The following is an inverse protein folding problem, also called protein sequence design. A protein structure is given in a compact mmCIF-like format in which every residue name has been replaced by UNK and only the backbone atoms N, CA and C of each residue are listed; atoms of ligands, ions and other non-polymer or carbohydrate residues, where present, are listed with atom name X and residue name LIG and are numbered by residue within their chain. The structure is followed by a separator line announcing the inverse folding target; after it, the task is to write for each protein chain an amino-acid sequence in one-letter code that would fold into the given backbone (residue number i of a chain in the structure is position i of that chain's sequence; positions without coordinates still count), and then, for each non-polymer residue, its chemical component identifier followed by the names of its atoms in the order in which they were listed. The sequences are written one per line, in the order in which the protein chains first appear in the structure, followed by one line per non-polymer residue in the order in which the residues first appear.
data_IF_758636533650
#
_entry.id   IF_758636533650
#
_cell.length_a   1.000
_cell.length_b   1.000
_cell.length_c   1.000
_cell.angle_alpha   90.00
_cell.angle_beta   90.00
_cell.angle_gamma   90.00
#
_symmetry.space_group_name_H-M   'P 1'
#
loop_
_entity.id
_entity.type
_entity.pdbx_description
1 polymer ?
#
# COMPACT_ATOMS: atom_id res chain seq x y z
N UNK A 1 13.14 5.25 14.71
CA UNK A 1 12.44 4.51 13.92
C UNK A 1 11.14 4.61 14.12
N UNK A 2 10.09 5.08 13.10
CA UNK A 2 8.67 5.50 13.03
C UNK A 2 7.89 4.19 13.06
N UNK A 3 6.87 4.22 13.53
CA UNK A 3 5.95 2.67 13.41
C UNK A 3 5.17 3.51 12.14
N UNK A 4 4.86 2.68 11.21
CA UNK A 4 3.70 3.22 10.03
C UNK A 4 2.95 1.66 9.79
N UNK A 5 1.39 2.30 10.13
CA UNK A 5 0.72 1.26 9.26
C UNK A 5 0.11 1.32 8.02
N UNK A 6 0.08 -0.16 7.40
CA UNK A 6 -0.74 0.11 6.37
C UNK A 6 -2.09 0.56 6.25
N UNK A 7 -2.46 1.22 5.00
CA UNK A 7 -3.72 2.17 5.08
C UNK A 7 -4.23 1.39 3.76
N UNK A 8 -3.39 0.89 2.59
CA UNK A 8 -3.95 0.05 1.36
C UNK A 8 -2.87 0.06 0.42
N UNK A 9 -3.31 -0.52 -1.19
CA UNK A 9 -2.67 -0.29 -2.23
C UNK A 9 -3.66 0.26 -3.07
N UNK A 10 -3.01 0.92 -3.68
CA UNK A 10 -4.33 1.65 -4.63
C UNK A 10 -3.41 1.68 -5.89
N UNK A 11 -4.06 2.84 -7.07
CA UNK A 11 -3.59 2.77 -8.53
C UNK A 11 -3.41 4.21 -9.01
N UNK A 12 -2.28 4.65 -8.97
CA UNK A 12 -2.12 6.19 -9.11
C UNK A 12 -2.44 6.29 -10.38
N UNK A 13 -3.42 7.41 -11.21
CA UNK A 13 -4.18 7.75 -12.74
C UNK A 13 -3.21 9.27 -12.60
N UNK A 14 -3.04 9.32 -14.16
CA UNK A 14 -2.61 8.83 -15.05
C UNK A 14 -1.84 7.27 -15.57
N UNK A 15 -0.80 7.11 -14.48
CA UNK A 15 0.37 6.14 -15.27
C UNK A 15 -0.01 4.89 -14.94
N UNK A 16 -1.39 4.64 -14.14
CA UNK A 16 -1.85 2.71 -13.66
C UNK A 16 -0.83 2.18 -12.87
N UNK A 17 -0.14 3.12 -12.21
CA UNK A 17 0.98 2.57 -11.35
C UNK A 17 0.66 2.37 -9.87
N UNK A 18 0.96 1.07 -9.57
CA UNK A 18 0.10 0.81 -7.82
C UNK A 18 1.23 1.30 -6.95
N UNK A 19 0.51 2.02 -6.09
CA UNK A 19 1.06 2.37 -4.61
C UNK A 19 0.66 1.98 -3.39
N UNK A 20 1.38 2.02 -2.72
CA UNK A 20 0.77 1.72 -0.94
C UNK A 20 1.44 2.90 -0.78
N UNK A 21 0.09 3.38 0.25
CA UNK A 21 -0.33 4.33 1.47
C UNK A 21 0.32 3.53 2.96
N UNK A 22 1.26 4.29 3.10
CA UNK A 22 1.52 3.86 4.66
C UNK A 22 1.22 5.47 5.56
N UNK A 23 0.78 5.06 6.72
CA UNK A 23 0.01 6.67 7.46
C UNK A 23 1.08 5.75 8.48
N UNK A 24 2.01 7.26 9.23
CA UNK A 24 2.42 7.18 10.84
C UNK A 24 1.35 6.94 11.60
N UNK A 25 1.39 5.67 12.37
CA UNK A 25 0.56 5.47 13.64
C UNK A 25 -0.02 6.69 14.39
N UNK A 26 1.10 7.17 15.21
CA UNK A 26 0.97 8.19 16.03
C UNK A 26 0.78 10.06 15.32
N UNK A 27 0.72 10.03 14.19
CA UNK A 27 0.94 10.88 13.19
C UNK A 27 -0.47 11.26 12.24
N UNK A 28 -0.17 12.05 11.04
CA UNK A 28 -1.25 12.60 10.28
C UNK A 28 -0.11 12.41 8.56
N UNK A 29 1.06 12.26 8.86
CA UNK A 29 2.06 11.39 7.52
C UNK A 29 2.08 10.11 7.03
N UNK A 30 1.51 10.39 5.47
CA UNK A 30 1.73 9.46 4.71
C UNK A 30 2.97 9.34 4.37
N UNK A 31 3.14 7.82 3.82
CA UNK A 31 4.37 7.79 2.70
C UNK A 31 4.15 7.02 1.74
N UNK A 32 4.22 7.54 0.44
CA UNK A 32 3.73 6.56 -0.85
C UNK A 32 5.01 5.58 -0.91
N UNK A 33 4.87 4.76 -1.57
CA UNK A 33 5.67 4.10 -1.96
C UNK A 33 5.06 2.84 -3.30
N UNK A 34 6.00 3.08 -4.32
CA UNK A 34 5.57 2.46 -5.17
C UNK A 34 6.05 1.19 -5.51
N UNK A 35 4.73 -0.04 -6.19
CA UNK A 35 5.18 -1.02 -6.06
C UNK A 35 5.13 -1.79 -7.31
N UNK A 36 5.42 -2.52 -7.86
CA UNK A 36 5.04 -3.45 -9.02
C UNK A 36 4.00 -4.35 -8.65
N UNK A 37 3.49 -4.45 -10.20
CA UNK A 37 1.76 -5.19 -10.49
C UNK A 37 1.74 -6.55 -9.31
N UNK A 38 2.56 -7.05 -9.38
CA UNK A 38 2.88 -8.20 -8.61
C UNK A 38 2.74 -8.46 -7.45
N UNK A 39 3.28 -7.34 -6.52
CA UNK A 39 3.66 -7.02 -5.28
C UNK A 39 2.44 -6.47 -4.72
N UNK A 40 1.54 -5.95 -5.94
CA UNK A 40 0.25 -5.06 -5.53
C UNK A 40 -0.59 -6.38 -5.29
N UNK A 41 -0.80 -7.01 -6.35
CA UNK A 41 -2.03 -8.01 -6.44
C UNK A 41 -1.40 -9.11 -5.04
N UNK A 42 -0.82 -9.32 -4.73
CA UNK A 42 -0.08 -10.09 -3.45
C UNK A 42 -0.71 -9.67 -2.54
N UNK A 43 -0.69 -8.56 -2.03
CA UNK A 43 -0.81 -7.14 -1.06
C UNK A 43 -2.48 -7.56 -0.97
N UNK A 44 -3.30 -7.23 -2.21
CA UNK A 44 -4.78 -6.78 -2.57
C UNK A 44 -5.32 -7.95 -1.97
N UNK A 45 -4.49 -9.33 -2.64
CA UNK A 45 -5.40 -10.64 -1.97
C UNK A 45 -5.18 -10.94 -0.63
N UNK A 46 -4.40 -10.59 -0.13
CA UNK A 46 -4.23 -10.77 2.16
C UNK A 46 -5.17 -9.80 2.18
N UNK A 47 -5.45 -8.90 1.73
CA UNK A 47 -6.06 -7.59 2.37
C UNK A 47 -7.43 -8.30 2.08
N UNK A 48 -7.66 -9.17 1.02
CA UNK A 48 -9.28 -9.89 0.81
C UNK A 48 -9.15 -11.07 1.69
N UNK A 49 -8.13 -10.85 2.83
CA UNK A 49 -8.23 -12.39 3.54
C UNK A 49 -7.90 -13.85 2.68
N UNK A 50 -7.51 -13.36 1.30
CA UNK A 50 -6.86 -14.81 0.82
C UNK A 50 -5.50 -15.37 0.69
N UNK A 51 -5.77 -15.97 1.95
CA UNK A 51 -3.77 -16.59 2.05
C UNK A 51 -3.63 -18.24 1.42
N UNK A 52 -2.91 -17.69 -0.03
CA UNK A 52 -2.27 -18.26 -0.74
C UNK A 52 -1.50 -18.93 -0.73
#
# INVERSE_FOLDING_TARGET
MIEMQLEGVRVELPTNQPIVLLRERDGERYLPIWIGASEAAAIALSLQGVQT
#
